data_IF_698236628973
#
_entry.id   IF_698236628973
#
_cell.length_a   1.000
_cell.length_b   1.000
_cell.length_c   1.000
_cell.angle_alpha   90.00
_cell.angle_beta   90.00
_cell.angle_gamma   90.00
#
_symmetry.space_group_name_H-M   'P 1'
#
loop_
_entity.id
_entity.type
_entity.pdbx_description
1 polymer ?
#
# COMPACT_ATOMS: atom_id res chain seq x y z
N UNK A 1 -6.03 -14.04 -13.22
CA UNK A 1 -4.48 -14.80 -13.86
C UNK A 1 -3.66 -13.59 -12.29
N UNK A 2 -2.79 -14.14 -11.54
CA UNK A 2 -2.07 -13.36 -10.81
C UNK A 2 -0.69 -13.37 -11.41
N UNK A 3 -0.25 -12.21 -12.22
CA UNK A 3 1.18 -12.12 -12.51
C UNK A 3 2.26 -13.00 -11.72
N UNK A 4 3.13 -13.90 -12.24
CA UNK A 4 4.46 -14.11 -11.41
C UNK A 4 4.58 -13.48 -10.52
N UNK A 5 5.01 -13.42 -8.96
CA UNK A 5 5.66 -12.44 -7.74
C UNK A 5 7.19 -12.20 -8.75
N UNK A 6 7.80 -13.41 -9.74
CA UNK A 6 9.31 -13.69 -9.52
C UNK A 6 9.22 -11.99 -11.00
N UNK A 7 8.57 -12.10 -11.90
CA UNK A 7 7.83 -10.42 -13.04
C UNK A 7 8.39 -9.50 -11.86
N UNK A 8 7.21 -9.27 -10.93
CA UNK A 8 7.08 -8.51 -10.28
C UNK A 8 8.51 -7.80 -9.62
N UNK A 9 8.92 -8.78 -8.73
CA UNK A 9 10.53 -8.48 -8.20
C UNK A 9 11.23 -8.25 -9.17
N UNK A 10 11.42 -8.51 -10.85
CA UNK A 10 12.47 -8.41 -11.36
C UNK A 10 12.49 -7.05 -12.33
N UNK A 11 10.65 -6.50 -12.42
CA UNK A 11 10.32 -4.83 -12.51
C UNK A 11 10.98 -4.15 -11.33
N UNK A 12 10.82 -4.52 -10.38
CA UNK A 12 11.18 -3.75 -9.10
C UNK A 12 12.71 -3.69 -9.05
N UNK A 13 13.45 -4.45 -8.96
CA UNK A 13 14.82 -4.45 -8.91
C UNK A 13 15.23 -3.40 -10.36
N UNK A 14 14.87 -4.20 -11.41
CA UNK A 14 15.15 -2.88 -12.73
C UNK A 14 14.85 -1.30 -12.40
N UNK A 15 13.88 -1.26 -11.60
CA UNK A 15 13.58 0.07 -11.59
C UNK A 15 14.55 0.41 -10.17
N UNK A 16 14.76 -0.03 -9.35
CA UNK A 16 15.65 0.60 -8.46
C UNK A 16 17.19 0.86 -9.19
N UNK A 17 17.72 0.03 -9.84
CA UNK A 17 18.77 0.04 -10.58
C UNK A 17 19.20 1.17 -11.19
N UNK A 18 17.70 1.65 -12.09
CA UNK A 18 17.54 2.67 -12.81
C UNK A 18 18.18 4.39 -12.59
N UNK A 19 18.94 4.73 -13.54
CA UNK A 19 19.51 6.22 -13.16
C UNK A 19 19.15 7.20 -12.74
N UNK A 20 17.23 7.28 -12.76
CA UNK A 20 16.67 8.11 -12.76
C UNK A 20 16.40 8.33 -11.16
N UNK A 21 16.74 7.06 -10.48
CA UNK A 21 16.91 6.75 -8.92
C UNK A 21 15.66 7.24 -8.23
N UNK A 22 14.63 6.79 -8.95
CA UNK A 22 13.55 6.96 -7.79
C UNK A 22 12.72 6.53 -6.67
N UNK A 23 12.35 7.07 -5.61
CA UNK A 23 11.88 6.97 -4.12
C UNK A 23 10.92 5.53 -4.04
N UNK A 24 10.38 4.94 -5.34
CA UNK A 24 9.57 4.12 -5.46
C UNK A 24 8.46 3.91 -6.64
N UNK A 25 7.61 3.00 -6.63
CA UNK A 25 6.51 2.72 -7.36
C UNK A 25 5.42 3.40 -6.71
N UNK A 26 4.39 3.79 -7.94
CA UNK A 26 2.73 4.17 -7.71
C UNK A 26 2.00 3.66 -8.82
N UNK A 27 1.35 2.49 -8.33
CA UNK A 27 0.82 2.04 -9.15
C UNK A 27 -0.63 1.01 -9.13
N UNK A 28 -1.72 0.85 -9.80
CA UNK A 28 -3.24 0.19 -9.29
C UNK A 28 -3.17 -0.88 -8.42
N UNK A 29 -4.01 -0.83 -7.87
CA UNK A 29 -4.06 -2.49 -7.25
C UNK A 29 -4.54 -3.41 -7.68
N UNK A 30 -4.04 -4.44 -7.89
CA UNK A 30 -4.29 -5.96 -8.30
C UNK A 30 -5.97 -6.34 -8.15
N UNK A 31 -6.39 -6.37 -6.99
CA UNK A 31 -7.52 -6.52 -6.53
C UNK A 31 -8.72 -5.68 -6.46
N UNK A 32 -8.23 -4.30 -6.29
CA UNK A 32 -8.97 -3.06 -6.31
C UNK A 32 -8.74 -2.12 -7.23
N UNK A 33 -8.34 -1.94 -8.47
CA UNK A 33 -8.10 -1.41 -9.58
C UNK A 33 -8.44 0.07 -9.58
N UNK A 34 -9.27 0.40 -8.61
CA UNK A 34 -9.97 2.04 -8.44
C UNK A 34 -8.82 2.44 -7.33
N UNK A 35 -8.41 1.76 -6.45
CA UNK A 35 -7.14 2.12 -5.47
C UNK A 35 -5.51 2.22 -6.05
N UNK A 36 -5.02 3.20 -5.59
CA UNK A 36 -3.50 3.17 -5.93
C UNK A 36 -2.92 2.33 -5.07
N UNK A 37 -1.32 1.79 -4.74
CA UNK A 37 -0.52 1.37 -3.65
C UNK A 37 0.84 2.64 -4.36
N UNK A 38 1.47 2.55 -3.41
CA UNK A 38 2.96 2.91 -3.64
C UNK A 38 4.24 1.47 -3.00
N UNK A 39 4.75 1.44 -3.57
CA UNK A 39 5.93 0.61 -2.94
C UNK A 39 7.32 1.43 -3.02
N UNK A 40 7.72 1.95 -1.72
CA UNK A 40 8.74 2.51 -1.10
C UNK A 40 10.08 1.92 -1.62
N UNK A 41 11.47 2.22 -2.06
CA UNK A 41 12.52 1.71 -1.57
C UNK A 41 13.26 2.35 -0.81
N UNK A 42 14.36 1.89 -0.40
CA UNK A 42 15.15 1.74 0.99
C UNK A 42 15.72 3.56 0.84
N UNK A 43 16.19 3.90 -0.22
CA UNK A 43 16.96 5.26 -0.78
C UNK A 43 15.79 6.74 -0.18
N UNK A 44 14.62 5.86 0.20
CA UNK A 44 13.94 6.99 0.34
C UNK A 44 13.54 7.39 1.69
N UNK A 45 14.07 6.50 2.44
CA UNK A 45 14.13 6.52 3.94
C UNK A 45 14.46 8.15 4.93
N UNK A 46 15.58 8.77 3.75
CA UNK A 46 16.03 10.30 4.06
C UNK A 46 14.70 11.40 4.33
N UNK A 47 13.55 10.84 3.39
CA UNK A 47 12.29 11.22 3.37
C UNK A 47 11.09 10.93 4.00
N UNK A 48 11.31 9.92 4.28
CA UNK A 48 9.83 9.15 5.06
C UNK A 48 10.14 9.32 6.79
N UNK A 49 9.35 9.23 7.55
CA UNK A 49 9.30 9.06 8.89
C UNK A 49 7.98 8.26 9.19
N UNK A 50 8.08 6.98 9.94
CA UNK A 50 7.01 5.95 10.34
C UNK A 50 6.66 6.48 11.54
N UNK A 51 5.14 7.08 11.82
CA UNK A 51 4.79 6.72 13.09
C UNK A 51 3.88 6.34 13.25
N UNK A 52 3.84 5.24 15.07
CA UNK A 52 2.71 4.41 15.04
C UNK A 52 1.08 4.85 15.39
N UNK A 53 0.48 4.56 14.29
CA UNK A 53 -1.04 4.98 13.90
C UNK A 53 -1.83 4.33 14.86
N UNK A 54 -1.52 3.17 15.50
CA UNK A 54 -1.76 2.26 16.80
C UNK A 54 -2.83 1.36 16.04
N UNK A 55 -4.14 0.86 17.09
CA UNK A 55 -4.85 -0.32 16.06
C UNK A 55 -5.80 0.46 15.35
N UNK A 56 -6.01 -0.79 14.29
CA UNK A 56 -7.10 0.01 13.26
C UNK A 56 -8.78 0.16 14.09
N UNK A 57 -9.18 -0.22 15.02
CA UNK A 57 -10.48 -0.54 15.65
C UNK A 57 -10.27 0.69 16.73
N UNK A 58 -9.05 1.81 16.49
CA UNK A 58 -9.06 2.48 17.50
C UNK A 58 -9.89 3.75 17.57
N UNK A 59 -10.54 4.86 18.06
CA UNK A 59 -11.65 5.52 17.70
C UNK A 59 -11.31 6.65 17.07
N UNK A 60 -10.12 6.99 17.01
CA UNK A 60 -9.57 7.72 16.40
C UNK A 60 -9.94 7.59 14.44
N UNK A 61 -9.29 6.28 14.29
CA UNK A 61 -9.40 5.37 12.80
C UNK A 61 -10.84 5.20 12.18
N UNK A 62 -11.97 5.57 13.21
CA UNK A 62 -13.37 5.17 13.03
C UNK A 62 -14.12 5.56 11.56
N UNK A 63 -13.62 6.58 11.30
CA UNK A 63 -14.24 7.12 9.90
C UNK A 63 -13.60 6.52 8.81
N UNK A 64 -12.38 6.13 8.84
CA UNK A 64 -11.17 5.63 7.84
C UNK A 64 -12.01 4.22 7.74
N UNK A 65 -11.96 3.69 8.54
CA UNK A 65 -12.90 1.99 8.90
C UNK A 65 -13.58 2.11 8.33
N UNK A 66 -14.89 2.73 9.23
CA UNK A 66 -15.90 2.91 8.34
C UNK A 66 -16.14 2.89 6.95
N UNK A 67 -15.31 4.04 6.48
CA UNK A 67 -15.36 4.22 4.62
C UNK A 67 -14.51 2.88 3.99
N UNK A 68 -13.67 2.29 4.94
CA UNK A 68 -13.39 1.08 4.34
C UNK A 68 -14.02 -0.14 4.21
N UNK A 69 -15.16 -0.63 4.99
CA UNK A 69 -16.19 -1.44 5.32
C UNK A 69 -17.29 -1.44 4.40
N UNK A 70 -17.32 0.11 4.42
CA UNK A 70 -18.59 0.70 3.49
C UNK A 70 -18.40 0.20 1.89
N UNK A 71 -17.12 0.43 1.39
CA UNK A 71 -16.43 0.20 0.07
C UNK A 71 -16.22 -1.45 -0.24
N UNK A 72 -16.23 -1.94 0.70
CA UNK A 72 -16.04 -3.49 0.82
C UNK A 72 -17.07 -4.48 1.19
N UNK A 73 -18.18 -3.73 1.39
CA UNK A 73 -19.28 -4.50 1.56
C UNK A 73 -19.23 -5.32 3.24
N UNK A 74 -18.44 -4.96 3.84
CA UNK A 74 -18.08 -5.67 5.27
C UNK A 74 -18.84 -4.92 6.95
N UNK A 75 -19.33 -5.48 7.51
CA UNK A 75 -19.43 -5.18 8.93
C UNK A 75 -18.62 -6.04 10.24
N UNK A 76 -18.60 -4.84 11.17
CA UNK A 76 -17.89 -5.72 12.33
C UNK A 76 -19.01 -6.50 12.93
N UNK A 77 -19.12 -7.55 13.67
CA UNK A 77 -19.81 -8.30 14.75
C UNK A 77 -19.43 -7.57 16.13
N UNK A 78 -19.98 -7.21 16.62
CA UNK A 78 -19.51 -6.93 18.38
C UNK A 78 -19.65 -8.73 18.80
N UNK A 79 -18.55 -8.81 19.41
CA UNK A 79 -18.20 -10.46 19.98
C UNK A 79 -18.94 -10.27 21.28
#
# INVERSE_FOLDING_TARGET
MSGALVVAQRWSRALWEHPVQADGLYYRLRHDPEQCACALFDRAAHAITADRQGAVSAPRHREDLTAALDRYGFGLIPE
#
